data_IF_534164918799
#
_entry.id   IF_534164918799
#
_cell.length_a   1.000
_cell.length_b   1.000
_cell.length_c   1.000
_cell.angle_alpha   90.00
_cell.angle_beta   90.00
_cell.angle_gamma   90.00
#
_symmetry.space_group_name_H-M   'P 1'
#
loop_
_entity.id
_entity.type
_entity.pdbx_description
1 polymer ?
#
# COMPACT_ATOMS: atom_id res chain seq x y z
N UNK A 1 3.79 12.32 1.26
CA UNK A 1 4.71 10.79 1.78
C UNK A 1 4.31 10.76 3.37
N UNK A 2 3.51 9.85 3.12
CA UNK A 2 3.54 9.37 5.26
C UNK A 2 5.10 8.60 5.71
N UNK A 3 5.23 9.59 6.12
CA UNK A 3 6.31 9.27 6.58
C UNK A 3 6.24 8.60 8.32
N UNK A 4 6.20 7.60 8.64
CA UNK A 4 5.80 6.75 9.64
C UNK A 4 6.53 7.38 10.24
N UNK A 5 7.06 8.37 11.38
CA UNK A 5 8.61 7.83 12.18
C UNK A 5 8.76 6.43 13.03
N UNK A 6 7.68 5.45 12.98
CA UNK A 6 8.05 4.13 13.11
C UNK A 6 8.42 3.37 11.80
N UNK A 7 9.79 3.01 11.51
CA UNK A 7 10.78 2.71 10.94
C UNK A 7 10.75 0.51 11.05
N UNK A 8 10.54 0.76 12.16
CA UNK A 8 10.64 -0.73 13.03
C UNK A 8 9.23 -1.45 12.34
N UNK A 9 10.12 -2.82 12.50
CA UNK A 9 9.09 -4.32 12.02
C UNK A 9 8.07 -4.43 13.54
N UNK A 10 6.31 -4.42 13.13
CA UNK A 10 5.84 -4.71 14.06
C UNK A 10 5.63 -5.73 14.44
N UNK A 11 6.26 -6.23 15.53
CA UNK A 11 6.63 -7.92 16.08
C UNK A 11 4.69 -7.76 16.71
N UNK A 12 4.01 -6.95 16.58
CA UNK A 12 2.43 -6.88 17.84
C UNK A 12 1.28 -8.09 16.07
N UNK A 13 1.78 -7.83 15.22
CA UNK A 13 0.94 -8.48 14.31
C UNK A 13 1.30 -9.35 13.75
N UNK A 14 2.51 -10.33 14.01
CA UNK A 14 3.28 -11.31 13.16
C UNK A 14 4.35 -11.41 12.83
N UNK A 15 4.89 -12.25 11.96
CA UNK A 15 6.65 -12.08 11.31
C UNK A 15 6.68 -10.79 10.69
N UNK A 16 7.42 -10.40 11.21
CA UNK A 16 8.12 -8.77 11.32
C UNK A 16 8.00 -8.75 10.08
N UNK A 17 6.76 -8.62 9.05
CA UNK A 17 6.82 -7.63 8.39
C UNK A 17 6.90 -6.31 8.13
N UNK A 18 7.20 -5.63 7.50
CA UNK A 18 7.71 -3.84 7.98
C UNK A 18 5.88 -3.14 7.66
N UNK A 19 6.27 -2.30 8.54
CA UNK A 19 4.90 -1.10 8.77
C UNK A 19 4.40 -0.89 7.85
N UNK A 20 5.66 -0.06 6.44
CA UNK A 20 4.99 -0.12 5.57
C UNK A 20 4.52 -1.03 4.45
N UNK A 21 5.02 -2.32 4.12
CA UNK A 21 4.28 -2.97 3.36
C UNK A 21 2.64 -3.79 3.92
N UNK A 22 2.40 -3.73 4.79
CA UNK A 22 1.54 -3.56 5.94
C UNK A 22 0.49 -2.92 5.61
N UNK A 23 0.99 -1.73 5.92
CA UNK A 23 0.43 -0.34 5.31
C UNK A 23 -0.13 0.00 3.54
N UNK A 24 0.77 -0.94 3.33
CA UNK A 24 0.14 -0.62 1.86
C UNK A 24 -0.87 -1.29 1.32
N UNK A 25 -0.58 -2.80 2.09
CA UNK A 25 -1.99 -4.12 1.98
C UNK A 25 -3.25 -3.63 2.73
N UNK A 26 -3.16 -2.35 3.70
CA UNK A 26 -4.64 -1.61 4.42
C UNK A 26 -4.48 -0.90 3.18
N UNK A 27 -4.12 -0.38 2.77
CA UNK A 27 -4.78 0.76 1.97
C UNK A 27 -5.65 0.05 0.54
N UNK A 28 -4.70 -0.82 -0.17
CA UNK A 28 -5.31 -1.80 -1.05
C UNK A 28 -6.54 -2.50 -0.46
N UNK A 29 -6.55 -2.82 -0.05
CA UNK A 29 -8.18 -3.47 0.52
C UNK A 29 -9.18 -2.98 1.17
N UNK A 30 -8.73 -1.62 1.98
CA UNK A 30 -9.45 -0.63 2.25
C UNK A 30 -10.02 0.15 1.27
N UNK A 31 -9.77 0.13 -0.15
CA UNK A 31 -10.19 1.08 -1.21
C UNK A 31 -10.33 0.24 -2.09
N UNK A 32 -9.90 -1.66 -1.93
CA UNK A 32 -10.41 -2.36 -2.93
C UNK A 32 -9.80 -2.13 -4.66
N UNK A 33 -8.46 -1.36 -4.43
CA UNK A 33 -7.82 -0.95 -5.64
C UNK A 33 -6.50 -1.82 -5.34
N UNK A 34 -5.85 -1.53 -6.60
CA UNK A 34 -4.44 -1.79 -6.89
C UNK A 34 -3.65 -0.71 -6.01
N UNK A 35 -2.65 -1.06 -5.36
CA UNK A 35 -1.69 -0.21 -4.58
C UNK A 35 -0.13 -0.66 -5.46
N UNK A 36 0.43 0.43 -5.38
CA UNK A 36 2.05 0.34 -5.87
C UNK A 36 2.85 1.61 -5.51
N UNK A 37 3.73 0.82 -4.47
CA UNK A 37 4.75 1.39 -4.23
C UNK A 37 5.83 2.12 -5.22
N UNK A 38 6.26 3.01 -5.01
CA UNK A 38 7.45 3.06 -6.04
C UNK A 38 8.67 3.76 -4.94
N UNK A 39 9.37 3.20 -4.96
CA UNK A 39 10.71 3.34 -3.89
C UNK A 39 12.15 3.23 -4.58
N UNK A 40 13.09 3.97 -3.73
CA UNK A 40 14.63 4.29 -4.63
C UNK A 40 15.31 2.88 -3.87
N UNK A 41 16.21 2.32 -5.17
CA UNK A 41 17.32 1.23 -4.55
C UNK A 41 18.29 1.60 -3.28
N UNK A 42 18.09 2.18 -2.31
CA UNK A 42 18.73 2.37 -1.28
C UNK A 42 18.80 1.48 -0.66
N UNK A 43 20.48 1.23 0.32
CA UNK A 43 20.75 0.28 0.47
C UNK A 43 21.01 0.19 2.08
N UNK A 44 20.14 0.81 2.81
CA UNK A 44 19.85 0.88 3.89
C UNK A 44 18.02 0.74 4.41
N UNK A 45 16.98 0.95 3.32
CA UNK A 45 15.77 1.04 3.13
C UNK A 45 15.60 -0.24 3.45
N UNK A 46 14.36 -0.65 4.37
CA UNK A 46 13.87 -1.77 4.65
C UNK A 46 12.02 -2.00 4.16
N UNK A 47 12.00 -1.24 3.03
CA UNK A 47 10.75 -1.14 2.28
C UNK A 47 11.51 -1.53 0.19
N UNK A 48 10.37 -1.96 0.21
CA UNK A 48 10.64 -2.01 -0.92
C UNK A 48 9.39 -1.62 -2.17
N UNK A 49 9.84 -1.69 -3.96
CA UNK A 49 8.52 -1.14 -4.72
C UNK A 49 8.03 -2.49 -5.11
N UNK A 50 6.79 -1.88 -5.05
CA UNK A 50 5.77 -3.05 -4.58
C UNK A 50 4.32 -2.87 -4.90
N UNK A 51 3.33 -3.90 -5.89
CA UNK A 51 1.83 -4.13 -6.34
C UNK A 51 1.39 -4.79 -5.69
N UNK A 52 0.51 -3.91 -4.95
CA UNK A 52 -0.64 -5.07 -4.14
C UNK A 52 -2.10 -5.27 -4.85
N UNK A 53 -2.65 -6.33 -4.70
CA UNK A 53 -4.19 -6.53 -4.99
C UNK A 53 -5.13 -5.80 -3.96
N UNK A 54 -6.61 -6.03 -4.96
CA UNK A 54 -7.42 -5.33 -4.35
C UNK A 54 -7.57 -5.90 -2.93
N UNK A 55 -7.68 -7.33 -2.90
CA UNK A 55 -7.82 -8.32 -2.30
C UNK A 55 -6.63 -8.69 -0.75
N UNK A 56 -5.33 -7.82 -0.67
CA UNK A 56 -4.36 -7.59 -0.13
C UNK A 56 -3.38 -8.38 -0.06
N UNK A 57 -3.49 -9.32 -1.82
CA UNK A 57 -2.32 -10.50 -2.18
C UNK A 57 -1.08 -9.95 -2.66
N UNK A 58 0.39 -9.80 -2.66
CA UNK A 58 1.27 -9.37 -2.93
C UNK A 58 0.97 -9.81 -4.40
N UNK A 59 1.04 -8.93 -5.49
CA UNK A 59 1.07 -9.19 -6.77
C UNK A 59 2.62 -9.31 -7.37
N UNK A 60 3.55 -8.31 -7.13
CA UNK A 60 5.29 -8.39 -7.48
C UNK A 60 5.70 -7.42 -6.54
N UNK A 61 7.04 -7.54 -6.66
CA UNK A 61 7.98 -6.32 -6.00
C UNK A 61 9.19 -6.95 -6.46
N UNK A 62 10.21 -5.55 -6.39
CA UNK A 62 11.70 -5.54 -6.49
C UNK A 62 12.34 -6.06 -5.42
N UNK A 63 13.26 -6.56 -5.61
CA UNK A 63 14.16 -6.98 -4.42
C UNK A 63 14.76 -5.85 -3.64
N UNK A 64 15.32 -5.63 -2.80
CA UNK A 64 15.76 -4.65 -1.72
C UNK A 64 16.82 -4.27 -2.21
N UNK A 65 17.22 -2.77 -2.28
CA UNK A 65 19.01 -2.26 -2.92
C UNK A 65 18.27 -2.52 -4.54
N UNK A 66 17.72 -3.17 -5.13
CA UNK A 66 18.17 -3.02 -6.26
C UNK A 66 17.35 -2.32 -7.66
N UNK A 67 18.20 -1.64 -8.53
CA UNK A 67 17.44 -0.80 -9.43
C UNK A 67 16.43 -1.74 -10.47
N UNK A 68 15.31 -1.74 -10.34
CA UNK A 68 14.61 -2.53 -11.56
C UNK A 68 13.39 -2.32 -11.89
N UNK A 69 13.47 -2.22 -12.76
CA UNK A 69 11.37 -2.01 -13.51
C UNK A 69 10.16 -3.15 -13.17
N UNK A 70 9.70 -3.00 -12.76
CA UNK A 70 8.53 -3.85 -12.03
C UNK A 70 7.54 -3.61 -13.31
N UNK A 71 6.88 -4.64 -13.91
CA UNK A 71 5.76 -4.89 -14.67
C UNK A 71 5.13 -5.71 -14.77
N UNK A 72 3.42 -5.78 -14.52
CA UNK A 72 2.88 -6.66 -13.94
C UNK A 72 1.31 -6.06 -15.11
N UNK A 73 0.67 -7.42 -15.69
CA UNK A 73 -0.80 -7.10 -15.88
C UNK A 73 -1.70 -7.25 -14.90
N UNK A 74 -2.64 -6.34 -15.51
CA UNK A 74 -3.84 -6.49 -13.97
C UNK A 74 -4.94 -6.75 -14.39
N UNK A 75 -5.83 -7.28 -13.49
CA UNK A 75 -7.37 -7.60 -14.45
C UNK A 75 -8.01 -6.34 -13.32
N UNK A 76 -8.07 -5.54 -13.88
CA UNK A 76 -9.11 -4.26 -13.70
C UNK A 76 -10.59 -4.06 -13.19
N UNK A 77 -11.21 -5.45 -13.46
CA UNK A 77 -12.58 -6.16 -12.91
C UNK A 77 -11.78 -6.32 -11.70
N UNK A 78 -10.90 -6.32 -10.99
CA UNK A 78 -10.43 -6.81 -9.51
C UNK A 78 -10.95 -5.26 -8.89
N UNK A 79 -10.59 -4.88 -9.25
CA UNK A 79 -10.58 -2.82 -8.72
C UNK A 79 -11.89 -2.26 -8.33
N UNK A 80 -12.82 -3.22 -7.42
CA UNK A 80 -14.19 -3.07 -7.21
C UNK A 80 -14.88 -1.24 -6.54
N UNK A 81 -13.70 -0.65 -5.78
CA UNK A 81 -14.12 0.51 -5.24
C UNK A 81 -14.95 0.04 -4.30
N UNK A 82 -15.48 -1.15 -3.69
CA UNK A 82 -16.88 -1.21 -2.82
C UNK A 82 -16.84 -0.79 -1.82
N UNK A 83 -15.74 -0.26 -1.39
CA UNK A 83 -15.93 0.43 -0.07
C UNK A 83 -15.48 1.89 -0.10
N UNK A 84 -14.65 1.90 -0.74
CA UNK A 84 -15.00 4.15 -1.20
C UNK A 84 -16.24 4.11 -1.80
N UNK A 85 -17.12 3.57 -2.32
CA UNK A 85 -17.75 3.78 -2.67
C UNK A 85 -19.20 4.04 -1.87
N UNK A 86 -19.05 3.66 -0.51
CA UNK A 86 -19.64 3.64 0.93
C UNK A 86 -19.63 4.97 1.50
N UNK A 87 -18.61 6.27 0.73
CA UNK A 87 -18.06 7.48 1.44
C UNK A 87 -19.71 8.26 1.41
N UNK A 88 -20.00 8.66 2.34
CA UNK A 88 -21.19 9.41 2.53
C UNK A 88 -20.51 11.29 3.02
N UNK A 89 -20.16 11.85 2.04
CA UNK A 89 -19.89 13.44 2.61
C UNK A 89 -20.67 14.01 4.14
N UNK A 90 -21.65 14.00 3.73
CA UNK A 90 -22.81 14.41 4.44
C UNK A 90 -22.21 14.14 5.82
N UNK A 91 -21.87 12.80 6.45
CA UNK A 91 -21.19 12.89 7.41
C UNK A 91 -19.79 13.28 8.15
N UNK A 92 -19.46 13.94 7.14
CA UNK A 92 -17.78 14.53 7.04
C UNK A 92 -17.95 16.20 7.35
N UNK A 93 -19.57 16.98 7.17
CA UNK A 93 -19.43 18.38 7.01
C UNK A 93 -19.18 18.94 8.62
N UNK A 94 -17.89 19.25 8.86
CA UNK A 94 -17.22 19.75 9.78
C UNK A 94 -15.91 20.19 10.06
N UNK A 95 -15.10 19.46 8.96
CA UNK A 95 -13.42 19.50 8.77
C UNK A 95 -13.40 19.49 7.06
N UNK A 96 -13.31 20.79 6.53
CA UNK A 96 -12.62 20.99 5.42
C UNK A 96 -13.61 21.57 4.40
N UNK A 97 -13.56 22.95 4.83
CA UNK A 97 -13.55 24.25 3.57
C UNK A 97 -11.64 24.33 3.11
N UNK A 98 -10.35 23.86 3.27
CA UNK A 98 -9.16 24.18 3.08
C UNK A 98 -9.05 23.77 1.44
#
# INVERSE_FOLDING_TARGET
>A
MFHSQVTGSVAALGPAEPFYEMAMVCRAMENTTYFASINHALGHQEWRTTLVAPDGNLVASVPLGEEKLLVSDLNLEQATWFLAKRYNPDLYQGEGDV
#
